data_IF_268557243139
#
_entry.id   IF_268557243139
#
_cell.length_a   1.000
_cell.length_b   1.000
_cell.length_c   1.000
_cell.angle_alpha   90.00
_cell.angle_beta   90.00
_cell.angle_gamma   90.00
#
_symmetry.space_group_name_H-M   'P 1'
#
loop_
_entity.id
_entity.type
_entity.pdbx_description
1 polymer ?
#
# COMPACT_ATOMS: atom_id res chain seq x y z
N UNK A 1 -50.42 34.84 46.63
CA UNK A 1 -50.32 36.20 45.44
C UNK A 1 -49.62 36.91 45.52
N UNK A 2 -48.51 36.65 44.88
CA UNK A 2 -47.94 35.81 43.85
C UNK A 2 -46.14 35.79 43.58
N UNK A 3 -45.84 34.94 43.08
CA UNK A 3 -44.82 34.42 42.06
C UNK A 3 -43.66 35.28 42.21
N UNK A 4 -42.19 34.90 42.14
CA UNK A 4 -41.20 34.32 41.86
C UNK A 4 -39.97 35.22 40.80
N UNK A 5 -38.78 35.17 41.41
CA UNK A 5 -38.49 34.09 40.02
C UNK A 5 -37.99 35.64 39.20
N UNK A 6 -36.57 35.74 38.35
CA UNK A 6 -35.61 35.00 38.37
C UNK A 6 -34.13 35.69 38.31
N UNK A 7 -32.72 35.19 38.99
CA UNK A 7 -31.65 36.13 38.26
C UNK A 7 -31.06 34.73 36.69
N UNK A 8 -30.26 35.58 35.99
CA UNK A 8 -30.00 34.90 35.13
C UNK A 8 -30.44 35.51 33.83
N UNK A 9 -29.24 35.88 33.41
CA UNK A 9 -29.43 35.97 31.71
C UNK A 9 -28.00 35.68 30.96
N UNK A 10 -27.42 34.90 31.16
CA UNK A 10 -26.06 34.50 30.81
C UNK A 10 -26.45 34.00 29.44
N UNK A 11 -25.81 34.97 28.76
CA UNK A 11 -25.70 34.63 26.99
C UNK A 11 -25.04 33.64 27.21
N UNK A 12 -25.02 32.36 26.81
CA UNK A 12 -24.45 31.26 26.86
C UNK A 12 -24.50 31.03 24.98
N UNK A 13 -23.37 31.72 24.66
CA UNK A 13 -22.91 31.34 23.14
C UNK A 13 -22.54 30.46 23.00
N UNK A 14 -23.57 29.37 22.49
CA UNK A 14 -23.50 28.00 22.06
C UNK A 14 -22.37 28.13 20.55
N UNK A 15 -21.28 27.94 21.02
CA UNK A 15 -20.24 27.59 20.20
C UNK A 15 -21.41 26.59 18.99
N UNK A 16 -21.57 26.62 17.76
CA UNK A 16 -21.85 25.38 17.42
C UNK A 16 -20.14 24.69 17.34
N UNK A 17 -20.26 23.61 18.02
CA UNK A 17 -19.05 22.32 17.67
C UNK A 17 -19.94 21.69 16.67
N UNK A 18 -18.46 22.13 15.64
CA UNK A 18 -18.81 21.46 14.17
C UNK A 18 -18.37 19.80 14.53
N UNK A 19 -19.44 19.05 14.66
CA UNK A 19 -19.14 17.58 15.06
C UNK A 19 -18.48 17.21 13.85
N UNK A 20 -17.36 16.90 13.59
CA UNK A 20 -16.54 16.23 12.35
C UNK A 20 -17.32 14.35 12.87
N UNK A 21 -18.10 14.22 11.74
CA UNK A 21 -18.46 12.28 12.00
C UNK A 21 -17.30 11.90 12.27
N UNK A 22 -17.67 10.63 12.63
CA UNK A 22 -16.03 9.87 13.29
C UNK A 22 -16.02 8.93 11.79
N UNK A 23 -14.55 8.73 11.37
CA UNK A 23 -13.96 8.71 10.28
C UNK A 23 -14.20 7.07 10.74
N UNK A 24 -15.00 6.31 9.52
CA UNK A 24 -15.78 4.99 9.72
C UNK A 24 -14.09 4.30 9.42
N UNK A 25 -13.48 3.72 10.68
CA UNK A 25 -12.52 3.28 10.34
C UNK A 25 -12.49 1.99 9.56
N UNK A 26 -12.48 1.53 8.47
CA UNK A 26 -12.58 -0.16 8.34
C UNK A 26 -11.49 -1.03 8.68
N UNK A 27 -12.10 -1.98 9.45
CA UNK A 27 -11.17 -2.90 10.67
C UNK A 27 -10.63 -3.22 9.81
N UNK A 28 -9.15 -3.54 9.66
CA UNK A 28 -8.26 -4.50 8.97
C UNK A 28 -7.95 -3.87 7.36
N UNK A 29 -7.87 -2.58 7.38
CA UNK A 29 -7.57 -1.77 6.09
C UNK A 29 -5.56 -2.14 6.45
N UNK A 30 -4.98 -2.35 4.91
CA UNK A 30 -4.04 -2.28 5.10
C UNK A 30 -3.39 -2.09 4.03
N UNK A 31 -4.17 -1.42 3.19
CA UNK A 31 -3.79 -0.29 2.28
C UNK A 31 -2.41 1.01 1.79
N UNK A 32 -2.29 1.61 3.41
CA UNK A 32 -1.36 2.07 3.60
C UNK A 32 0.01 1.45 3.63
N UNK A 33 0.21 0.53 4.03
CA UNK A 33 1.14 -0.19 3.93
C UNK A 33 1.55 -0.67 2.66
N UNK A 34 0.59 -1.07 2.35
CA UNK A 34 0.38 -1.50 0.05
C UNK A 34 1.30 -0.52 -0.29
N UNK A 35 0.60 0.81 -0.31
CA UNK A 35 0.83 1.76 -0.93
C UNK A 35 2.34 2.05 -1.21
N UNK A 36 2.86 2.30 0.78
CA UNK A 36 4.69 2.30 0.94
C UNK A 36 5.42 1.72 0.24
N UNK A 37 5.02 0.10 0.47
CA UNK A 37 5.71 -0.82 -0.23
C UNK A 37 5.84 -0.84 -1.72
N UNK A 38 4.71 -0.31 -2.41
CA UNK A 38 4.74 -0.39 -3.87
C UNK A 38 5.66 1.42 -4.36
N UNK A 39 5.65 2.09 -3.60
CA UNK A 39 5.99 3.66 -3.67
C UNK A 39 8.21 2.64 -3.70
N UNK A 40 7.95 2.08 -2.52
CA UNK A 40 9.71 1.80 -2.35
C UNK A 40 9.92 0.93 -3.41
N UNK A 41 9.29 0.00 -3.93
CA UNK A 41 9.33 -0.88 -5.10
C UNK A 41 9.78 -0.39 -5.97
N UNK A 42 9.09 0.83 -6.23
CA UNK A 42 9.49 1.48 -7.62
C UNK A 42 10.77 2.51 -7.74
N UNK A 43 11.00 2.76 -6.45
CA UNK A 43 12.63 3.19 -5.89
C UNK A 43 13.37 2.40 -6.19
N UNK A 44 13.43 1.17 -5.75
CA UNK A 44 14.06 0.33 -5.77
C UNK A 44 14.40 -0.08 -7.42
N UNK A 45 13.92 -0.56 -8.07
CA UNK A 45 13.63 -0.65 -9.50
C UNK A 45 14.41 0.43 -10.00
N UNK A 46 14.28 1.62 -9.84
CA UNK A 46 15.09 2.63 -10.62
C UNK A 46 16.41 3.17 -10.44
N UNK A 47 16.53 2.45 -8.94
CA UNK A 47 18.23 2.32 -8.40
C UNK A 47 18.78 1.46 -8.84
N UNK A 48 17.99 0.19 -9.17
CA UNK A 48 19.11 -1.25 -9.47
C UNK A 48 19.00 -1.13 -10.96
N UNK A 49 18.42 -0.21 -11.66
CA UNK A 49 18.18 -0.02 -12.95
C UNK A 49 20.00 0.60 -13.23
N UNK A 50 19.53 2.25 -12.39
CA UNK A 50 20.78 3.15 -12.46
C UNK A 50 22.27 2.61 -11.98
N UNK A 51 22.38 1.60 -11.31
CA UNK A 51 23.23 0.88 -10.98
C UNK A 51 23.79 -0.24 -11.89
N UNK A 52 23.22 -0.73 -12.98
CA UNK A 52 23.40 -1.60 -13.84
C UNK A 52 23.49 -3.28 -13.54
N UNK A 53 22.47 -3.19 -12.74
CA UNK A 53 22.24 -4.30 -11.77
C UNK A 53 20.76 -5.28 -13.05
N UNK A 54 21.58 -6.36 -13.50
CA UNK A 54 21.01 -7.09 -14.16
C UNK A 54 19.61 -8.02 -13.59
N UNK A 55 18.22 -7.00 -13.84
CA UNK A 55 16.67 -7.41 -13.74
C UNK A 55 16.25 -7.83 -14.58
N UNK A 56 15.13 -8.54 -14.10
CA UNK A 56 14.31 -9.64 -15.22
C UNK A 56 13.39 -8.45 -16.05
N UNK A 57 14.10 -7.61 -16.70
CA UNK A 57 12.98 -6.61 -17.46
C UNK A 57 14.39 -5.58 -17.92
N UNK A 58 13.66 -5.45 -19.38
CA UNK A 58 14.48 -4.36 -20.08
C UNK A 58 14.32 -2.62 -19.34
N UNK A 59 15.20 -1.90 -19.79
CA UNK A 59 15.12 -0.97 -19.04
C UNK A 59 13.85 -0.06 -19.36
N UNK A 60 13.42 0.38 -20.35
CA UNK A 60 12.20 0.45 -20.49
C UNK A 60 11.29 -0.54 -19.74
N UNK A 61 10.78 -1.74 -19.45
CA UNK A 61 9.93 -2.38 -18.51
C UNK A 61 9.88 -1.87 -17.08
N UNK A 62 11.32 -1.54 -16.49
CA UNK A 62 11.35 -1.56 -15.39
C UNK A 62 10.92 0.09 -14.96
N UNK A 63 11.14 1.08 -16.32
CA UNK A 63 10.36 2.25 -15.80
C UNK A 63 9.19 1.78 -16.15
N UNK A 64 8.40 1.68 -16.92
CA UNK A 64 7.16 1.25 -16.99
C UNK A 64 6.67 0.47 -15.72
N UNK A 65 6.99 -0.28 -15.25
CA UNK A 65 6.49 -1.25 -14.28
C UNK A 65 6.76 -0.19 -12.77
N UNK A 66 7.67 1.00 -12.66
CA UNK A 66 7.91 2.03 -11.31
C UNK A 66 6.91 2.86 -11.92
N UNK A 67 6.40 3.35 -12.94
CA UNK A 67 4.98 3.96 -13.18
C UNK A 67 4.18 3.82 -12.76
N UNK A 68 3.75 2.00 -13.38
CA UNK A 68 2.06 1.24 -13.15
C UNK A 68 2.40 1.28 -11.06
N UNK A 69 3.31 0.74 -10.31
CA UNK A 69 3.57 0.56 -8.70
C UNK A 69 3.56 2.03 -8.43
N UNK A 70 3.47 3.15 -8.78
CA UNK A 70 3.77 4.45 -8.05
C UNK A 70 1.82 5.00 -8.37
N UNK A 71 1.26 4.78 -10.03
CA UNK A 71 -0.17 4.79 -10.33
C UNK A 71 -0.98 3.92 -8.87
N UNK A 72 -0.58 2.47 -8.88
CA UNK A 72 -1.16 1.60 -7.92
C UNK A 72 -1.20 2.32 -6.42
N UNK A 73 0.23 2.47 -6.16
CA UNK A 73 -0.16 3.69 -4.63
C UNK A 73 -0.95 4.57 -4.81
N UNK A 74 -0.74 5.43 -5.86
CA UNK A 74 -1.57 7.28 -5.96
C UNK A 74 -3.33 6.58 -5.88
N UNK A 75 -3.10 5.54 -6.28
CA UNK A 75 -5.24 4.87 -6.72
C UNK A 75 -5.55 3.96 -5.24
N UNK A 76 -4.64 3.50 -4.58
CA UNK A 76 -5.22 2.74 -3.46
C UNK A 76 -5.95 3.55 -2.34
N UNK A 77 -7.66 3.31 -2.22
CA UNK A 77 -7.83 4.31 -1.21
C UNK A 77 -8.67 3.42 -0.47
N UNK A 78 -9.31 3.20 0.51
CA UNK A 78 -10.31 2.82 1.29
C UNK A 78 -11.75 2.87 0.48
N UNK A 79 -12.12 3.26 0.01
CA UNK A 79 -13.65 3.57 -0.50
C UNK A 79 -13.48 3.13 -1.97
N UNK A 80 -12.33 2.50 -2.36
CA UNK A 80 -11.95 1.39 -4.12
C UNK A 80 -12.10 0.03 -4.34
N UNK A 81 -13.08 -0.55 -3.38
CA UNK A 81 -12.67 -2.17 -3.46
C UNK A 81 -12.24 -2.79 -4.27
N UNK A 82 -12.15 -2.51 -5.50
CA UNK A 82 -11.26 -2.81 -6.91
C UNK A 82 -10.02 -2.85 -7.36
N UNK A 83 -9.48 -1.74 -6.47
CA UNK A 83 -8.25 -0.66 -6.73
C UNK A 83 -7.24 -2.40 -5.20
N UNK A 84 -7.65 -3.00 -4.99
CA UNK A 84 -7.24 -4.06 -3.74
C UNK A 84 -6.76 -5.35 -4.16
N UNK A 85 -7.79 -5.58 -5.43
CA UNK A 85 -7.83 -7.01 -6.34
C UNK A 85 -6.91 -6.50 -7.44
N UNK A 86 -6.66 -4.93 -8.58
CA UNK A 86 -5.21 -5.04 -8.84
C UNK A 86 -4.25 -5.37 -8.09
N UNK A 87 -3.80 -4.45 -7.36
CA UNK A 87 -3.28 -4.43 -6.40
C UNK A 87 -2.49 -6.20 -5.84
N UNK A 88 -3.28 -6.70 -5.42
CA UNK A 88 -3.34 -8.04 -5.47
C UNK A 88 -2.24 -8.79 -6.41
N UNK A 89 -3.17 -8.81 -7.90
CA UNK A 89 -2.41 -9.15 -9.26
C UNK A 89 -0.93 -8.43 -9.34
N UNK A 90 -0.61 -7.72 -9.53
CA UNK A 90 0.61 -6.72 -9.43
C UNK A 90 1.54 -7.38 -8.26
N UNK A 91 1.16 -7.61 -7.29
CA UNK A 91 2.25 -7.74 -6.27
C UNK A 91 2.42 -9.03 -6.46
N UNK A 92 1.11 -10.59 -6.81
CA UNK A 92 1.63 -11.56 -7.02
C UNK A 92 2.55 -11.86 -8.63
N UNK A 93 2.04 -10.94 -9.71
CA UNK A 93 3.02 -10.90 -10.76
C UNK A 93 4.59 -10.83 -10.53
N UNK A 94 4.97 -9.41 -9.57
CA UNK A 94 5.95 -8.92 -9.22
C UNK A 94 6.66 -10.08 -8.27
N UNK A 95 6.02 -11.10 -7.19
CA UNK A 95 6.09 -12.05 -6.50
C UNK A 95 6.86 -13.11 -7.54
N UNK A 96 5.71 -13.44 -8.46
CA UNK A 96 6.47 -14.61 -9.50
C UNK A 96 7.60 -14.27 -10.04
N UNK A 97 8.00 -13.01 -10.76
CA UNK A 97 8.40 -12.73 -11.97
C UNK A 97 10.24 -12.60 -10.86
N UNK A 98 10.43 -11.81 -9.83
CA UNK A 98 11.38 -11.39 -9.29
C UNK A 98 11.93 -12.62 -8.30
N UNK A 99 10.79 -13.27 -7.89
CA UNK A 99 11.10 -14.52 -6.86
C UNK A 99 11.65 -15.38 -7.21
N UNK A 100 11.50 -15.44 -8.55
CA UNK A 100 11.55 -17.21 -9.22
C UNK A 100 12.90 -16.66 -10.04
N UNK A 101 13.03 -15.31 -10.12
CA UNK A 101 14.83 -15.18 -11.35
C UNK A 101 15.61 -14.77 -10.02
N UNK A 102 15.29 -14.46 -8.94
CA UNK A 102 15.91 -14.28 -6.85
C UNK A 102 16.79 -16.00 -6.87
N UNK A 103 15.08 -17.16 -7.45
CA UNK A 103 15.94 -18.20 -6.50
C UNK A 103 17.02 -18.85 -7.36
N UNK A 104 17.06 -18.26 -9.18
CA UNK A 104 17.56 -19.02 -10.55
C UNK A 104 18.95 -18.16 -10.05
N UNK A 105 19.20 -17.18 -9.54
CA UNK A 105 20.59 -16.51 -9.29
C UNK A 105 21.34 -16.95 -8.89
N UNK A 106 20.08 -17.13 -7.49
CA UNK A 106 21.22 -17.71 -6.30
C UNK A 106 21.56 -19.16 -6.24
N UNK A 107 20.61 -20.25 -7.24
CA UNK A 107 21.09 -21.39 -7.81
C UNK A 107 22.31 -21.65 -8.90
N UNK A 108 22.62 -20.20 -9.46
CA UNK A 108 23.22 -20.23 -10.34
C UNK A 108 24.96 -20.06 -9.77
N UNK A 109 24.50 -20.09 -8.50
CA UNK A 109 26.00 -19.42 -7.97
C UNK A 109 26.44 -18.08 -7.73
N UNK A 110 25.45 -16.90 -8.15
CA UNK A 110 25.90 -15.57 -7.88
C UNK A 110 25.95 -15.62 -6.26
N UNK A 111 27.03 -14.27 -6.20
CA UNK A 111 27.20 -14.28 -4.40
C UNK A 111 26.04 -13.94 -4.20
N UNK A 112 25.46 -13.75 -2.75
CA UNK A 112 24.78 -13.09 -2.22
C UNK A 112 25.13 -11.17 -1.72
N UNK A 113 26.37 -10.81 -2.34
CA UNK A 113 26.69 -9.54 -2.29
C UNK A 113 26.66 -8.87 -3.65
N UNK A 114 26.39 -9.75 -4.71
CA UNK A 114 26.17 -9.18 -5.85
C UNK A 114 24.68 -8.17 -5.94
N UNK A 115 25.25 -7.00 -6.77
CA UNK A 115 24.13 -5.82 -6.44
C UNK A 115 22.61 -6.36 -7.45
N UNK A 116 23.15 -7.33 -8.08
CA UNK A 116 21.68 -7.80 -8.94
C UNK A 116 21.23 -8.98 -8.54
N UNK A 117 21.52 -9.77 -7.75
CA UNK A 117 21.10 -11.02 -6.15
C UNK A 117 20.10 -10.10 -5.64
N UNK A 118 20.82 -8.73 -4.51
CA UNK A 118 20.46 -8.04 -3.89
C UNK A 118 18.60 -7.49 -4.29
N UNK A 119 18.98 -6.44 -5.54
CA UNK A 119 17.68 -6.25 -5.50
C UNK A 119 16.66 -7.10 -6.05
N UNK A 120 17.10 -7.75 -6.81
CA UNK A 120 15.81 -8.94 -7.25
C UNK A 120 15.65 -9.56 -6.30
N UNK A 121 16.45 -9.74 -5.38
CA UNK A 121 15.50 -10.58 -4.00
C UNK A 121 15.29 -9.49 -2.94
N UNK A 122 15.24 -8.57 -2.56
CA UNK A 122 14.58 -6.97 -2.13
C UNK A 122 13.46 -6.68 -3.09
N UNK A 123 13.08 -6.59 -4.36
CA UNK A 123 11.59 -6.63 -4.99
C UNK A 123 11.19 -7.65 -4.63
N UNK A 124 11.48 -9.03 -4.72
CA UNK A 124 10.74 -10.45 -4.67
C UNK A 124 10.42 -10.57 -3.21
N UNK A 125 10.73 -10.15 -2.20
CA UNK A 125 10.49 -9.77 -0.84
C UNK A 125 9.28 -8.73 -0.91
N UNK A 126 9.53 -7.20 -1.38
CA UNK A 126 9.13 -6.30 -1.26
C UNK A 126 7.42 -7.04 -1.52
N UNK A 127 7.18 -7.29 -3.00
CA UNK A 127 6.25 -7.62 -3.80
C UNK A 127 5.57 -8.89 -3.04
N UNK A 128 6.02 -10.05 -2.23
CA UNK A 128 5.65 -10.84 -1.46
C UNK A 128 4.70 -9.97 -0.12
N UNK A 129 5.57 -8.84 0.47
CA UNK A 129 4.72 -8.24 1.83
C UNK A 129 3.73 -7.70 0.84
N UNK A 130 3.51 -6.86 -0.04
CA UNK A 130 2.39 -6.44 -0.81
C UNK A 130 1.62 -7.31 -1.01
N UNK A 131 1.55 -8.61 -1.61
CA UNK A 131 0.87 -9.42 -1.81
C UNK A 131 0.22 -10.32 -0.12
N UNK A 132 0.93 -9.98 0.74
CA UNK A 132 0.22 -10.42 2.02
C UNK A 132 -0.42 -8.94 2.71
N UNK A 133 0.00 -8.03 2.64
CA UNK A 133 -1.09 -6.96 2.67
C UNK A 133 -2.26 -6.72 1.75
N UNK A 134 -2.28 -6.62 1.17
CA UNK A 134 -3.72 -6.74 -0.34
C UNK A 134 -4.58 -7.94 0.20
N UNK A 135 -3.97 -8.77 0.12
CA UNK A 135 -4.78 -10.08 0.68
C UNK A 135 -5.81 -9.99 1.91
N UNK A 136 -4.94 -9.70 3.33
CA UNK A 136 -5.62 -9.09 4.08
C UNK A 136 -6.83 -8.39 4.01
N UNK A 137 -6.44 -7.38 3.02
CA UNK A 137 -7.28 -5.79 2.96
C UNK A 137 -8.70 -6.52 2.99
N UNK A 138 -8.42 -7.61 1.32
CA UNK A 138 -9.04 -7.82 0.27
C UNK A 138 -10.63 -8.68 1.44
N UNK A 139 -9.33 -9.81 2.30
CA UNK A 139 -10.36 -10.11 3.08
C UNK A 139 -10.94 -9.48 4.10
N UNK A 140 -10.80 -8.82 4.78
CA UNK A 140 -11.05 -7.71 5.57
C UNK A 140 -12.29 -6.99 5.00
N UNK A 141 -12.50 -6.62 3.80
CA UNK A 141 -13.26 -6.02 3.06
C UNK A 141 -14.37 -7.05 2.67
N UNK A 142 -14.37 -8.46 2.39
CA UNK A 142 -15.61 -9.69 2.42
C UNK A 142 -15.96 -9.87 3.24
N UNK A 143 -15.10 -9.75 4.58
CA UNK A 143 -15.67 -10.45 6.05
C UNK A 143 -16.69 -9.09 6.61
N UNK A 144 -16.68 -7.88 6.19
CA UNK A 144 -17.03 -7.10 6.80
C UNK A 144 -18.92 -7.15 6.47
N UNK A 145 -20.03 -7.47 8.05
CA UNK A 145 -21.62 -7.58 7.78
C UNK A 145 -22.17 -5.87 7.29
N UNK A 146 -22.80 -7.09 6.07
CA UNK A 146 -23.88 -5.36 5.20
C UNK A 146 -24.44 -5.38 6.63
N UNK A 147 -24.38 -4.29 7.41
CA UNK A 147 -25.58 -3.67 8.31
C UNK A 147 -25.90 -2.35 7.43
#
# INVERSE_FOLDING_TARGET
>A
MDSDGDSEGGGDTKASIISVPPRREIPHYHGDETRVIFVVSAIVLIVAQSTGADLPLSTAGSVMSAVLLVIAAGVTNPAQHGIHWTNACIATAGTILFGITAIDRYRAGVSIFEPSFIYVEALALLSLIALYFTTRTIRGIRMRPKF
#
